data_IF_154173665792
#
_entry.id   IF_154173665792
#
_cell.length_a   1.000
_cell.length_b   1.000
_cell.length_c   1.000
_cell.angle_alpha   90.00
_cell.angle_beta   90.00
_cell.angle_gamma   90.00
#
_symmetry.space_group_name_H-M   'P 1'
#
loop_
_entity.id
_entity.type
_entity.pdbx_description
1 polymer ?
#
# COMPACT_ATOMS: atom_id res chain seq x y z
N UNK A 1 35.76 38.32 16.08
CA UNK A 1 34.91 37.93 15.41
C UNK A 1 34.13 36.53 15.68
N UNK A 2 32.96 35.89 16.08
CA UNK A 2 32.42 35.09 16.39
C UNK A 2 32.37 34.03 15.43
N UNK A 3 32.47 32.66 15.45
CA UNK A 3 31.77 31.09 14.52
C UNK A 3 31.86 30.35 15.20
N UNK A 4 30.95 29.60 16.22
CA UNK A 4 30.30 29.15 15.73
C UNK A 4 30.15 27.68 15.77
N UNK A 5 30.08 26.16 16.16
CA UNK A 5 29.30 25.16 15.87
C UNK A 5 30.51 24.41 14.71
N UNK A 6 31.27 24.24 15.14
CA UNK A 6 32.15 23.29 14.05
C UNK A 6 31.30 21.29 14.07
N UNK A 7 31.42 21.51 12.40
CA UNK A 7 31.04 20.31 11.88
C UNK A 7 32.05 19.28 12.37
N UNK A 8 31.39 17.58 13.44
CA UNK A 8 32.65 17.05 13.33
C UNK A 8 32.46 15.90 12.57
N UNK A 9 33.29 15.36 11.64
CA UNK A 9 33.76 15.09 10.56
C UNK A 9 34.48 13.70 11.42
N UNK A 10 34.46 13.18 12.00
CA UNK A 10 34.68 11.96 13.09
C UNK A 10 34.91 10.80 12.23
N UNK A 11 35.62 10.73 11.50
CA UNK A 11 35.95 8.70 11.49
C UNK A 11 36.07 7.96 12.37
N UNK A 12 34.83 7.72 13.35
CA UNK A 12 35.17 7.34 14.55
C UNK A 12 34.98 5.39 14.23
N UNK A 13 36.08 4.48 14.80
CA UNK A 13 36.15 3.53 14.87
C UNK A 13 35.15 2.31 14.97
N UNK A 14 35.29 1.90 14.04
CA UNK A 14 33.82 0.47 13.52
C UNK A 14 32.90 1.04 12.40
N UNK A 15 33.54 2.39 11.54
CA UNK A 15 32.51 2.64 10.21
C UNK A 15 31.50 3.73 10.31
N UNK A 16 31.44 4.41 11.46
CA UNK A 16 30.21 5.41 11.48
C UNK A 16 30.97 6.22 10.77
N UNK A 17 29.83 7.17 10.30
CA UNK A 17 29.78 8.55 9.57
C UNK A 17 29.46 9.97 9.97
N UNK A 18 29.54 11.09 10.79
CA UNK A 18 29.16 11.99 11.31
C UNK A 18 29.34 13.10 11.04
N UNK A 19 28.07 13.84 10.55
CA UNK A 19 28.41 15.55 10.00
C UNK A 19 27.19 16.49 10.95
N UNK A 20 27.45 17.48 11.44
CA UNK A 20 26.43 18.05 11.93
C UNK A 20 26.88 18.52 13.73
N UNK A 21 26.24 19.44 13.69
CA UNK A 21 26.54 19.26 15.27
C UNK A 21 25.64 18.52 16.56
N UNK A 22 26.39 18.20 17.02
CA UNK A 22 25.87 17.05 17.96
C UNK A 22 24.94 15.87 16.80
N UNK A 23 25.63 15.79 15.96
CA UNK A 23 25.34 14.02 15.05
C UNK A 23 26.19 12.85 16.18
N UNK A 24 25.22 12.01 15.95
CA UNK A 24 25.73 10.71 16.81
C UNK A 24 26.63 10.79 18.12
N UNK A 25 25.94 12.15 19.48
CA UNK A 25 27.19 12.68 20.21
C UNK A 25 27.28 11.39 21.39
N UNK A 26 26.14 10.09 21.16
CA UNK A 26 25.48 9.09 22.08
C UNK A 26 26.36 8.29 21.79
N UNK A 27 27.19 7.92 20.69
CA UNK A 27 28.06 6.71 19.81
C UNK A 27 29.55 7.51 19.98
N UNK A 28 30.70 6.89 21.34
CA UNK A 28 31.48 7.30 21.61
C UNK A 28 32.47 6.95 20.80
N UNK A 29 33.54 8.19 20.17
CA UNK A 29 34.68 7.97 19.30
C UNK A 29 35.52 6.96 20.44
N UNK A 30 35.72 5.86 19.79
CA UNK A 30 37.20 5.07 20.53
C UNK A 30 38.04 5.86 20.55
N UNK A 31 38.49 6.99 21.09
CA UNK A 31 39.56 7.65 21.79
C UNK A 31 40.09 7.81 23.18
N UNK A 32 39.41 7.09 23.79
CA UNK A 32 39.96 6.71 25.51
C UNK A 32 41.21 5.97 25.13
N UNK A 33 42.16 6.63 25.69
CA UNK A 33 43.07 6.03 26.58
C UNK A 33 43.12 5.95 27.90
N UNK A 34 42.48 5.83 28.88
CA UNK A 34 41.76 5.56 30.17
C UNK A 34 40.63 4.39 30.27
N UNK A 35 40.99 2.73 30.24
CA UNK A 35 40.02 1.74 30.14
C UNK A 35 39.59 1.69 31.81
N UNK A 36 39.73 2.76 32.45
CA UNK A 36 39.61 1.96 34.02
C UNK A 36 38.74 3.00 34.86
N UNK A 37 37.81 3.92 33.99
CA UNK A 37 36.78 4.99 35.12
C UNK A 37 35.61 4.18 34.76
N UNK A 38 35.27 3.00 34.36
CA UNK A 38 33.77 2.23 34.64
C UNK A 38 32.94 2.86 33.34
N UNK A 39 33.33 3.89 32.46
CA UNK A 39 32.37 4.18 31.64
C UNK A 39 31.75 3.06 30.55
N UNK A 40 31.20 3.39 30.26
CA UNK A 40 30.43 2.15 29.26
C UNK A 40 30.67 2.93 27.76
N UNK A 41 31.55 1.94 27.25
CA UNK A 41 31.86 2.32 25.59
C UNK A 41 30.73 1.71 25.18
N UNK A 42 30.09 2.57 24.15
CA UNK A 42 28.50 2.88 23.59
C UNK A 42 29.34 2.71 22.31
N UNK A 43 29.48 1.20 21.39
CA UNK A 43 30.55 0.81 20.39
C UNK A 43 29.32 1.06 19.00
N UNK A 44 28.20 1.89 18.46
CA UNK A 44 27.89 1.46 17.80
C UNK A 44 28.50 1.73 16.15
N UNK A 45 28.26 0.75 15.22
CA UNK A 45 28.77 1.31 14.22
C UNK A 45 27.81 1.00 12.71
N UNK A 46 28.90 1.52 11.79
CA UNK A 46 28.32 1.69 10.36
C UNK A 46 27.10 2.94 10.31
N UNK A 47 27.20 3.15 11.15
CA UNK A 47 25.89 4.24 10.78
C UNK A 47 26.53 5.62 10.54
N UNK A 48 25.07 6.19 9.57
CA UNK A 48 25.76 7.51 8.74
C UNK A 48 24.48 8.56 9.14
N UNK A 49 25.05 9.62 9.73
CA UNK A 49 24.59 10.79 10.70
C UNK A 49 24.84 12.00 10.41
N UNK A 50 23.75 12.82 9.44
CA UNK A 50 24.12 14.22 8.31
C UNK A 50 23.15 15.06 9.34
N UNK A 51 23.25 16.21 10.36
CA UNK A 51 22.46 17.17 10.88
C UNK A 51 22.60 17.44 12.11
N UNK A 52 21.76 18.50 12.76
CA UNK A 52 21.74 18.91 14.04
C UNK A 52 21.34 17.87 14.97
N UNK A 53 21.90 17.31 15.81
CA UNK A 53 21.04 16.16 16.45
C UNK A 53 21.04 15.60 15.96
N UNK A 54 20.94 14.91 15.04
CA UNK A 54 20.70 13.59 14.13
C UNK A 54 21.41 12.09 14.75
N UNK A 55 20.68 10.75 15.44
CA UNK A 55 21.13 10.39 15.92
C UNK A 55 21.80 10.84 17.55
N UNK A 56 21.26 11.78 17.72
CA UNK A 56 21.67 12.53 19.70
C UNK A 56 21.65 11.34 20.84
N UNK A 57 20.55 10.69 20.90
CA UNK A 57 20.68 9.32 22.28
C UNK A 57 21.54 7.72 21.66
N UNK A 58 21.53 7.68 19.99
CA UNK A 58 22.16 6.46 19.83
C UNK A 58 23.13 5.30 20.64
N UNK A 59 23.19 4.79 20.89
CA UNK A 59 24.09 3.97 21.87
C UNK A 59 24.92 2.78 21.36
N UNK A 60 24.04 1.67 21.64
CA UNK A 60 24.23 0.24 20.61
C UNK A 60 23.86 0.14 19.32
N UNK A 61 23.14 1.13 18.83
CA UNK A 61 22.50 0.70 17.65
C UNK A 61 23.85 0.24 16.27
N UNK A 62 23.28 -0.05 15.37
CA UNK A 62 24.40 -0.64 13.90
C UNK A 62 22.96 -0.25 12.63
N UNK A 63 24.18 -0.09 11.18
CA UNK A 63 23.38 0.20 10.46
C UNK A 63 22.47 1.23 10.19
N UNK A 64 22.66 2.42 10.86
CA UNK A 64 21.59 3.00 10.74
C UNK A 64 21.85 4.26 9.71
N UNK A 65 20.65 4.83 9.45
CA UNK A 65 21.12 6.09 8.18
C UNK A 65 20.28 7.18 8.12
N UNK A 66 20.85 8.44 8.93
CA UNK A 66 19.83 9.65 9.64
C UNK A 66 20.43 10.92 8.95
N UNK A 67 19.17 11.18 7.87
CA UNK A 67 19.67 12.67 7.20
C UNK A 67 18.65 13.95 7.90
N UNK A 68 18.90 14.74 8.46
CA UNK A 68 18.37 15.83 8.49
C UNK A 68 17.87 16.56 10.35
N UNK A 69 18.16 17.69 10.32
CA UNK A 69 17.96 18.32 11.38
C UNK A 69 16.87 17.29 12.91
N UNK A 70 17.86 17.01 13.47
CA UNK A 70 16.45 15.87 14.65
C UNK A 70 15.82 14.55 14.13
N UNK A 71 16.63 13.53 13.25
CA UNK A 71 16.62 12.62 12.26
C UNK A 71 16.85 11.93 13.37
N UNK A 72 15.80 10.74 14.00
CA UNK A 72 16.40 9.79 14.65
C UNK A 72 16.80 9.99 16.44
N UNK A 73 16.66 11.24 16.47
CA UNK A 73 16.85 11.93 17.54
C UNK A 73 16.83 11.15 19.13
N UNK A 74 15.58 10.70 19.22
CA UNK A 74 15.62 9.61 20.49
C UNK A 74 15.79 8.11 20.89
N UNK A 75 16.68 7.61 18.98
CA UNK A 75 16.74 5.84 18.80
C UNK A 75 18.05 5.39 19.56
N UNK A 76 17.67 4.85 20.73
CA UNK A 76 18.46 4.44 21.92
C UNK A 76 19.46 3.34 22.02
N UNK A 77 18.67 2.09 20.73
CA UNK A 77 19.23 0.74 20.48
C UNK A 77 18.80 0.32 19.44
N UNK A 78 18.21 0.92 18.23
CA UNK A 78 17.66 0.70 17.05
C UNK A 78 18.80 -0.02 15.95
N UNK A 79 18.30 -0.93 15.55
CA UNK A 79 19.13 -1.50 14.18
C UNK A 79 18.63 -1.16 12.65
N UNK A 80 19.54 -0.69 11.52
CA UNK A 80 19.11 -0.98 10.34
C UNK A 80 17.99 0.10 10.18
N UNK A 81 17.75 1.42 10.89
CA UNK A 81 17.23 2.15 10.31
C UNK A 81 17.32 3.08 9.31
N UNK A 82 16.45 3.74 8.56
CA UNK A 82 16.76 4.74 7.35
C UNK A 82 15.54 5.78 7.42
N UNK A 83 16.62 7.10 8.06
CA UNK A 83 15.44 8.57 8.23
C UNK A 83 15.80 9.44 7.49
N UNK A 84 14.65 9.99 6.61
CA UNK A 84 15.38 11.10 5.79
C UNK A 84 14.53 12.77 6.22
N UNK A 85 14.55 13.67 6.36
CA UNK A 85 13.89 14.54 6.93
C UNK A 85 13.75 14.97 8.39
N UNK A 86 13.67 16.38 8.68
CA UNK A 86 13.83 17.15 9.80
C UNK A 86 12.80 16.25 10.74
N UNK A 87 13.41 15.99 11.95
CA UNK A 87 12.84 15.29 12.68
C UNK A 87 11.53 14.19 12.37
N UNK A 88 12.71 12.75 11.29
CA UNK A 88 11.87 11.78 10.72
C UNK A 88 12.31 11.09 12.04
N UNK A 89 11.40 10.00 12.30
CA UNK A 89 11.91 8.84 13.47
C UNK A 89 11.99 9.25 14.53
N UNK A 90 12.10 10.90 14.78
CA UNK A 90 12.60 11.15 16.42
C UNK A 90 12.27 10.78 17.54
N UNK A 91 10.84 10.30 17.49
CA UNK A 91 10.43 9.26 18.74
C UNK A 91 10.53 7.84 18.84
N UNK A 92 11.22 7.44 17.48
CA UNK A 92 11.29 5.82 17.90
C UNK A 92 12.39 5.61 18.46
N UNK A 93 12.69 4.89 19.62
CA UNK A 93 13.09 4.46 20.57
C UNK A 93 14.08 3.66 20.38
N UNK A 94 13.43 2.37 20.46
CA UNK A 94 13.72 0.76 19.88
C UNK A 94 13.22 0.54 18.49
N UNK A 95 13.65 -0.58 18.11
CA UNK A 95 13.02 -1.17 16.90
C UNK A 95 14.00 -0.98 15.60
N UNK A 96 13.74 -1.90 14.46
CA UNK A 96 14.58 -2.40 13.67
C UNK A 96 13.84 -2.14 12.30
N UNK A 97 15.01 -1.82 11.07
CA UNK A 97 15.00 -2.26 10.23
C UNK A 97 13.20 -0.90 9.23
N UNK A 98 13.25 0.40 9.75
CA UNK A 98 12.66 1.08 9.75
C UNK A 98 12.45 1.75 8.63
N UNK A 99 11.75 3.07 7.90
CA UNK A 99 12.03 3.70 7.23
C UNK A 99 11.23 5.08 7.11
N UNK A 100 11.94 6.15 7.73
CA UNK A 100 11.05 7.33 7.79
C UNK A 100 11.29 8.96 6.64
N UNK A 101 10.20 8.44 5.93
CA UNK A 101 11.25 9.32 4.58
C UNK A 101 9.98 10.67 4.24
N UNK A 102 10.32 12.03 4.80
CA UNK A 102 9.72 13.32 4.61
C UNK A 102 9.73 14.29 6.24
N UNK A 103 9.50 14.79 6.08
CA UNK A 103 9.27 16.36 7.51
C UNK A 103 8.38 15.52 8.83
N UNK A 104 8.72 15.45 9.48
CA UNK A 104 7.94 14.76 11.17
C UNK A 104 7.41 13.17 10.56
N UNK A 105 8.01 12.75 9.46
CA UNK A 105 7.47 11.45 9.10
C UNK A 105 8.07 10.34 10.05
N UNK A 106 6.79 9.91 11.26
CA UNK A 106 7.04 9.02 12.12
C UNK A 106 6.35 7.99 12.49
N UNK A 107 6.15 7.35 13.84
CA UNK A 107 5.61 6.19 14.49
C UNK A 107 4.27 7.08 15.06
N UNK A 108 3.12 6.73 15.05
CA UNK A 108 1.82 6.79 16.47
C UNK A 108 1.73 5.25 16.92
N UNK A 109 2.23 5.49 18.34
CA UNK A 109 2.43 3.75 19.22
C UNK A 109 3.64 3.95 19.71
N UNK A 110 3.41 2.33 20.01
CA UNK A 110 4.86 2.25 21.24
C UNK A 110 6.28 2.50 20.96
N UNK A 111 7.33 2.70 20.97
CA UNK A 111 8.25 3.30 20.85
C UNK A 111 9.26 2.05 20.27
N UNK A 112 8.73 1.14 19.58
CA UNK A 112 9.76 -0.55 19.45
C UNK A 112 8.90 -1.08 18.32
N UNK A 113 8.61 -0.11 17.24
CA UNK A 113 8.32 -0.72 16.09
C UNK A 113 9.35 -1.08 14.56
N UNK A 114 9.04 -2.53 14.62
CA UNK A 114 9.97 -2.71 13.34
C UNK A 114 9.65 -3.26 11.70
N UNK A 115 10.36 -2.97 10.81
CA UNK A 115 9.65 -3.42 9.65
C UNK A 115 8.55 -2.70 9.02
N UNK A 116 8.74 -0.93 9.64
CA UNK A 116 7.79 0.47 9.55
C UNK A 116 8.22 0.91 8.88
N UNK A 117 7.23 2.01 7.53
CA UNK A 117 7.57 2.68 6.88
C UNK A 117 6.52 3.58 6.79
N UNK A 118 7.25 5.18 6.35
CA UNK A 118 6.22 5.86 6.61
C UNK A 118 7.14 7.34 5.28
N UNK A 119 6.07 7.50 4.37
CA UNK A 119 6.53 8.39 3.41
C UNK A 119 5.86 9.54 3.11
N UNK A 120 6.30 10.65 3.68
CA UNK A 120 5.56 11.90 3.09
C UNK A 120 5.99 12.68 4.70
N UNK A 121 5.76 14.04 4.20
CA UNK A 121 5.89 15.16 5.69
C UNK A 121 4.48 14.83 6.17
N UNK A 122 5.00 14.65 7.55
CA UNK A 122 4.25 13.68 9.06
C UNK A 122 3.23 12.65 8.69
N UNK A 123 3.48 11.88 7.88
CA UNK A 123 2.74 10.86 7.85
C UNK A 123 3.52 9.70 8.89
N UNK A 124 2.70 9.22 9.22
CA UNK A 124 2.43 8.15 10.52
C UNK A 124 2.11 6.82 10.74
N UNK A 125 2.80 5.63 11.31
CA UNK A 125 2.68 4.45 10.71
C UNK A 125 2.77 4.45 12.60
N UNK A 126 1.35 3.12 12.81
CA UNK A 126 1.49 3.15 13.94
C UNK A 126 1.57 1.33 14.42
N UNK A 127 1.96 0.59 13.46
CA UNK A 127 2.64 -0.64 14.20
C UNK A 127 3.69 -1.10 12.96
N UNK A 128 4.41 -2.25 13.51
CA UNK A 128 4.82 -3.16 12.74
C UNK A 128 4.93 -4.02 11.77
N UNK A 129 5.81 -3.94 10.48
CA UNK A 129 5.69 -4.73 9.15
C UNK A 129 4.20 -3.93 8.38
N UNK A 130 4.50 -2.35 8.52
CA UNK A 130 3.34 -1.54 7.68
C UNK A 130 3.79 -0.35 7.08
N UNK A 131 3.40 -0.15 6.01
CA UNK A 131 3.61 0.93 5.00
C UNK A 131 2.38 1.80 4.94
N UNK A 132 2.88 3.40 5.29
CA UNK A 132 2.09 4.46 5.28
C UNK A 132 2.01 5.51 3.80
N UNK A 133 1.60 5.83 3.21
CA UNK A 133 2.08 6.72 2.29
C UNK A 133 1.59 8.03 2.87
N UNK A 134 2.31 8.80 3.30
CA UNK A 134 1.77 10.55 3.40
C UNK A 134 0.81 10.56 4.90
N UNK A 135 0.68 11.80 5.12
CA UNK A 135 -0.22 12.47 5.72
C UNK A 135 -1.22 12.63 4.94
N UNK A 136 -2.62 11.97 5.14
CA UNK A 136 -3.93 11.99 4.17
C UNK A 136 -3.69 12.57 2.54
N UNK A 137 -2.57 11.92 1.87
CA UNK A 137 -2.44 12.08 0.82
C UNK A 137 -3.70 11.22 -0.93
N UNK A 138 -3.33 11.46 -1.67
CA UNK A 138 -3.56 10.57 -2.52
C UNK A 138 -2.52 10.34 -3.30
N UNK A 139 -2.33 8.83 -4.01
CA UNK A 139 -1.27 8.00 -4.13
C UNK A 139 -2.03 7.86 -6.08
N UNK A 140 -0.58 7.99 -7.03
CA UNK A 140 -1.24 8.73 -8.30
C UNK A 140 0.21 7.18 -8.69
N UNK A 141 -0.54 6.44 -9.83
CA UNK A 141 0.00 5.09 -10.50
C UNK A 141 0.09 5.76 -12.44
N UNK A 142 0.81 6.22 -12.26
CA UNK A 142 0.66 6.34 -14.21
C UNK A 142 0.03 7.82 -14.18
N UNK A 143 -0.51 8.53 -13.29
CA UNK A 143 -1.12 9.97 -13.44
C UNK A 143 -0.80 11.00 -12.46
N UNK A 144 -0.64 12.11 -12.78
CA UNK A 144 -0.06 13.48 -12.23
C UNK A 144 -1.08 13.49 -11.22
N UNK A 145 -1.92 14.07 -11.50
CA UNK A 145 -3.12 14.37 -10.71
C UNK A 145 -4.36 13.38 -10.21
N UNK A 146 -3.90 12.73 -8.69
CA UNK A 146 -4.74 11.56 -8.13
C UNK A 146 -6.00 12.20 -7.58
N UNK A 147 -7.18 11.76 -7.98
CA UNK A 147 -8.27 12.36 -7.63
C UNK A 147 -9.15 11.62 -6.35
N UNK A 148 -8.44 10.21 -6.36
CA UNK A 148 -8.85 9.33 -5.28
C UNK A 148 -7.51 8.80 -4.45
N UNK A 149 -7.84 8.67 -3.40
CA UNK A 149 -6.86 7.85 -2.51
C UNK A 149 -5.64 7.16 -3.06
N UNK A 150 -6.61 6.07 -3.90
CA UNK A 150 -5.36 5.40 -5.21
C UNK A 150 -6.13 5.56 -6.56
N UNK A 151 -5.55 6.29 -7.13
CA UNK A 151 -5.54 6.59 -8.99
C UNK A 151 -4.28 5.87 -9.45
N UNK A 152 -4.90 4.90 -10.15
CA UNK A 152 -4.32 4.04 -10.78
C UNK A 152 -4.57 4.04 -12.69
N UNK A 153 -3.74 4.82 -13.76
CA UNK A 153 -3.94 5.41 -14.63
C UNK A 153 -2.75 4.89 -15.66
N UNK A 154 -3.15 4.38 -16.91
CA UNK A 154 -2.28 4.14 -17.52
C UNK A 154 -2.69 4.46 -19.38
N UNK A 155 -1.33 5.14 -19.77
CA UNK A 155 -1.38 5.58 -21.10
C UNK A 155 -1.71 5.23 -22.50
N UNK A 156 -2.58 4.10 -21.91
CA UNK A 156 -2.78 2.72 -23.61
C UNK A 156 -4.03 2.33 -23.48
N UNK A 157 -5.00 1.66 -24.59
CA UNK A 157 -6.06 0.86 -24.47
C UNK A 157 -6.23 -0.39 -24.50
N UNK A 158 -4.67 -0.92 -24.06
CA UNK A 158 -4.55 -2.48 -23.56
C UNK A 158 -5.37 -3.09 -23.08
N UNK A 159 -5.73 -4.36 -23.32
CA UNK A 159 -6.75 -5.17 -21.62
C UNK A 159 -6.18 -5.70 -20.90
N UNK A 160 -4.43 -5.14 -20.36
CA UNK A 160 -3.97 -5.28 -19.12
C UNK A 160 -4.65 -5.36 -17.67
N UNK A 161 -3.82 -5.99 -16.94
CA UNK A 161 -4.32 -6.11 -15.62
C UNK A 161 -4.03 -4.70 -14.80
N UNK A 162 -4.60 -3.63 -14.06
CA UNK A 162 -4.44 -2.13 -13.57
C UNK A 162 -4.01 -3.20 -11.94
N UNK A 163 -4.95 -3.82 -11.59
CA UNK A 163 -4.36 -4.78 -10.12
C UNK A 163 -4.63 -6.42 -10.52
N UNK A 164 -3.18 -6.47 -10.08
CA UNK A 164 -3.49 -8.08 -10.01
C UNK A 164 -2.67 -8.32 -8.38
N UNK A 165 -3.87 -9.61 -7.73
CA UNK A 165 -3.94 -9.79 -6.21
C UNK A 165 -3.23 -11.42 -6.64
N UNK A 166 -2.21 -12.29 -6.25
CA UNK A 166 -1.90 -13.36 -6.21
C UNK A 166 -0.31 -13.72 -6.41
N UNK A 167 -0.20 -15.39 -6.45
CA UNK A 167 1.12 -15.87 -6.82
C UNK A 167 1.73 -16.04 -7.87
N UNK A 168 3.13 -15.71 -7.63
CA UNK A 168 3.41 -14.95 -9.43
C UNK A 168 3.66 -17.11 -9.36
N UNK A 169 3.41 -17.91 -8.92
CA UNK A 169 4.74 -19.54 -8.98
C UNK A 169 3.14 -20.29 -9.18
N UNK A 170 2.27 -20.22 -9.48
CA UNK A 170 1.26 -20.84 -10.23
C UNK A 170 0.24 -19.93 -11.23
N UNK A 171 0.40 -20.33 -12.31
CA UNK A 171 -0.01 -19.67 -13.13
C UNK A 171 -2.35 -19.39 -13.49
N UNK A 172 -2.14 -19.78 -12.58
CA UNK A 172 -4.41 -20.15 -11.93
C UNK A 172 -4.76 -19.53 -11.01
N UNK A 173 -4.06 -18.85 -10.01
CA UNK A 173 -4.82 -18.29 -8.70
C UNK A 173 -4.80 -16.58 -8.33
N UNK A 174 -4.28 -16.24 -9.37
CA UNK A 174 -4.69 -14.62 -9.60
C UNK A 174 -6.03 -14.36 -9.67
N UNK A 175 -6.48 -13.41 -8.71
CA UNK A 175 -7.77 -12.56 -8.63
C UNK A 175 -7.44 -11.09 -9.67
N UNK A 176 -7.98 -10.89 -10.53
CA UNK A 176 -7.39 -8.98 -11.32
C UNK A 176 -8.75 -8.86 -11.27
N UNK A 177 -8.02 -7.23 -11.03
CA UNK A 177 -9.07 -6.32 -11.67
C UNK A 177 -8.25 -5.90 -12.78
N UNK A 178 -9.34 -5.80 -13.90
CA UNK A 178 -9.12 -5.36 -15.04
C UNK A 178 -9.79 -4.51 -15.63
N UNK A 179 -9.47 -3.86 -16.72
CA UNK A 179 -10.23 -2.76 -17.60
C UNK A 179 -10.18 -3.42 -18.86
N UNK A 180 -11.62 -3.60 -19.58
CA UNK A 180 -11.44 -4.29 -20.99
C UNK A 180 -11.58 -2.90 -21.55
N UNK A 181 -10.21 -3.54 -22.84
CA UNK A 181 -9.74 -2.12 -23.72
C UNK A 181 -10.07 -1.32 -24.60
N UNK A 182 -11.48 -2.51 -24.63
CA UNK A 182 -12.73 -1.94 -25.92
C UNK A 182 -13.93 -1.15 -25.93
N UNK A 183 -14.32 -1.75 -24.64
CA UNK A 183 -15.24 -1.01 -23.85
C UNK A 183 -15.62 -0.66 -22.71
N UNK A 184 -14.60 -0.83 -21.95
CA UNK A 184 -14.54 -0.29 -20.73
C UNK A 184 -14.42 -0.97 -19.44
N UNK A 185 -15.17 -2.42 -19.37
CA UNK A 185 -15.61 -3.31 -18.54
C UNK A 185 -14.63 -3.06 -17.50
N UNK A 186 -15.21 -3.47 -16.05
CA UNK A 186 -14.62 -4.09 -15.01
C UNK A 186 -14.81 -5.62 -15.12
N UNK A 187 -13.18 -6.12 -15.07
CA UNK A 187 -13.49 -7.26 -15.10
C UNK A 187 -12.85 -8.07 -14.15
N UNK A 188 -13.54 -9.35 -13.44
CA UNK A 188 -12.78 -9.42 -11.97
C UNK A 188 -12.44 -10.74 -12.72
N UNK A 189 -11.57 -11.28 -12.74
CA UNK A 189 -11.46 -12.79 -13.59
C UNK A 189 -10.00 -13.10 -12.82
N UNK A 190 -10.10 -14.41 -12.67
CA UNK A 190 -9.02 -15.21 -12.49
C UNK A 190 -8.04 -15.71 -13.90
N UNK A 191 -7.62 -16.61 -13.85
CA UNK A 191 -6.02 -16.29 -15.04
C UNK A 191 -6.40 -17.66 -16.12
N UNK A 192 -8.01 -17.56 -16.76
CA UNK A 192 -8.51 -18.47 -17.59
C UNK A 192 -9.06 -17.01 -18.88
N UNK A 193 -8.00 -18.03 -19.78
CA UNK A 193 -8.35 -17.20 -21.12
C UNK A 193 -9.74 -17.27 -21.73
N UNK A 194 -10.42 -16.39 -22.00
CA UNK A 194 -11.55 -16.26 -22.57
C UNK A 194 -12.83 -16.00 -22.20
N UNK A 195 -12.69 -16.27 -21.06
CA UNK A 195 -14.35 -16.66 -19.95
C UNK A 195 -14.46 -15.80 -18.63
N UNK A 196 -15.21 -14.60 -18.97
CA UNK A 196 -14.84 -13.96 -17.88
C UNK A 196 -15.90 -14.74 -16.56
N UNK A 197 -15.33 -15.37 -15.62
CA UNK A 197 -16.10 -15.77 -14.26
C UNK A 197 -17.28 -15.02 -13.97
N UNK A 198 -17.14 -13.84 -13.40
CA UNK A 198 -17.90 -12.67 -13.03
C UNK A 198 -17.87 -11.91 -14.45
N UNK A 199 -18.54 -12.02 -15.29
CA UNK A 199 -18.77 -10.67 -16.00
C UNK A 199 -19.30 -9.39 -15.59
N UNK A 200 -19.02 -8.93 -14.30
CA UNK A 200 -19.48 -7.46 -14.33
C UNK A 200 -18.35 -6.40 -15.25
N UNK A 201 -18.34 -6.63 -16.44
CA UNK A 201 -19.10 -5.55 -16.98
C UNK A 201 -20.03 -4.63 -16.26
N UNK A 202 -20.10 -3.35 -16.33
CA UNK A 202 -21.56 -3.06 -16.96
C UNK A 202 -22.63 -3.53 -16.85
N UNK A 203 -22.68 -5.16 -16.84
CA UNK A 203 -23.91 -6.48 -17.48
C UNK A 203 -23.91 -7.70 -16.95
N UNK A 204 -23.68 -7.31 -15.14
CA UNK A 204 -23.57 -8.72 -14.04
C UNK A 204 -23.28 -9.82 -13.33
N UNK A 205 -22.92 -10.34 -12.59
CA UNK A 205 -23.76 -10.05 -11.40
C UNK A 205 -24.72 -10.62 -10.86
N UNK A 206 -24.26 -11.27 -9.43
CA UNK A 206 -26.12 -11.30 -8.66
C UNK A 206 -26.68 -9.98 -8.07
N UNK A 207 -26.88 -9.17 -9.47
CA UNK A 207 -27.57 -7.98 -9.32
C UNK A 207 -28.65 -7.35 -8.19
N UNK A 208 -28.11 -7.40 -7.00
CA UNK A 208 -29.54 -6.88 -6.10
C UNK A 208 -29.96 -5.42 -6.54
N UNK A 209 -31.31 -5.33 -7.14
CA UNK A 209 -31.90 -4.45 -7.07
C UNK A 209 -32.64 -3.84 -5.87
N UNK A 210 -32.88 -2.74 -4.92
CA UNK A 210 -33.78 -2.45 -3.63
C UNK A 210 -33.03 -3.46 -2.21
N UNK A 211 -32.20 -3.87 -3.14
CA UNK A 211 -31.63 -5.50 -1.67
C UNK A 211 -30.26 -5.32 -1.87
N UNK A 212 -29.69 -5.40 -0.90
CA UNK A 212 -28.32 -5.99 -0.43
C UNK A 212 -28.28 -7.30 0.00
N UNK A 213 -29.81 -8.29 -0.54
CA UNK A 213 -30.13 -9.54 -0.34
C UNK A 213 -30.32 -10.37 -1.71
N UNK A 214 -29.77 -10.13 -2.72
CA UNK A 214 -30.23 -10.87 -4.13
C UNK A 214 -30.93 -12.49 -3.97
N UNK A 215 -31.97 -13.08 -4.10
CA UNK A 215 -32.37 -14.07 -3.89
C UNK A 215 -32.36 -14.79 -5.29
N UNK A 216 -31.93 -14.37 -6.12
CA UNK A 216 -31.56 -14.81 -7.67
C UNK A 216 -30.87 -14.27 -8.53
N UNK A 217 -30.17 -14.49 -9.40
CA UNK A 217 -28.92 -14.35 -10.12
C UNK A 217 -29.23 -12.66 -10.85
N UNK A 218 -31.21 -12.19 -10.72
CA UNK A 218 -31.28 -10.74 -11.04
C UNK A 218 -32.47 -11.44 -10.21
N UNK A 219 -32.32 -10.15 -8.87
CA UNK A 219 -33.34 -10.34 -7.70
C UNK A 219 -33.56 -8.80 -7.66
N UNK A 220 -34.57 -8.15 -8.15
CA UNK A 220 -35.30 -7.39 -7.51
C UNK A 220 -36.43 -7.14 -6.39
N UNK A 221 -36.21 -6.99 -5.27
CA UNK A 221 -37.00 -6.50 -4.20
C UNK A 221 -37.21 -5.14 -3.93
N UNK A 222 -38.85 -5.37 -4.09
CA UNK A 222 -39.62 -4.30 -4.18
C UNK A 222 -39.46 -3.43 -5.50
N UNK A 223 -40.49 -3.99 -6.92
CA UNK A 223 -40.13 -3.52 -7.75
C UNK A 223 -40.43 -4.90 -8.91
N UNK A 224 -40.55 -4.37 -10.29
CA UNK A 224 -41.02 -5.59 -11.39
C UNK A 224 -40.00 -5.25 -12.18
N UNK A 225 -39.49 -6.52 -13.13
CA UNK A 225 -38.66 -6.84 -14.48
C UNK A 225 -39.48 -6.76 -15.80
N UNK A 226 -39.24 -5.90 -16.25
CA UNK A 226 -39.69 -5.42 -17.65
C UNK A 226 -38.97 -5.80 -18.52
N UNK A 227 -39.10 -6.66 -19.40
CA UNK A 227 -38.48 -7.35 -20.66
C UNK A 227 -39.71 -6.95 -21.68
N UNK A 228 -38.99 -6.28 -22.85
CA UNK A 228 -39.74 -5.86 -23.57
C UNK A 228 -39.33 -6.72 -25.33
N UNK A 229 -41.00 -6.47 -26.30
CA UNK A 229 -40.84 -7.41 -27.79
C UNK A 229 -39.88 -7.14 -28.80
N UNK A 230 -39.24 -8.28 -29.14
CA UNK A 230 -39.55 -9.35 -29.19
C UNK A 230 -38.93 -10.43 -28.65
N UNK A 231 -38.40 -10.03 -27.19
CA UNK A 231 -37.55 -10.94 -26.31
C UNK A 231 -38.62 -11.32 -25.36
N UNK A 232 -37.71 -12.54 -24.80
CA UNK A 232 -38.43 -13.53 -23.84
C UNK A 232 -37.28 -13.68 -23.11
N UNK A 233 -37.83 -14.38 -21.60
CA UNK A 233 -36.82 -14.92 -21.16
C UNK A 233 -36.86 -16.44 -21.33
N UNK A 234 -34.74 -16.79 -21.54
CA UNK A 234 -34.89 -18.17 -22.11
C UNK A 234 -34.33 -19.04 -20.79
N UNK A 235 -35.52 -19.85 -21.02
CA UNK A 235 -35.32 -20.75 -19.46
C UNK A 235 -35.44 -22.04 -20.48
N UNK A 236 -34.59 -22.80 -19.69
CA UNK A 236 -34.08 -24.55 -20.02
C UNK A 236 -34.95 -25.55 -19.40
N UNK A 237 -35.90 -26.11 -20.16
CA UNK A 237 -36.57 -26.96 -19.78
C UNK A 237 -36.20 -28.31 -18.97
N UNK A 238 -36.41 -29.14 -18.25
CA UNK A 238 -35.36 -29.91 -17.66
C UNK A 238 -34.97 -31.60 -18.24
N UNK A 239 -35.46 -31.72 -19.70
CA UNK A 239 -35.35 -32.64 -20.97
C UNK A 239 -33.77 -31.45 -21.83
N UNK A 240 -33.48 -30.35 -21.27
CA UNK A 240 -32.43 -29.66 -21.95
C UNK A 240 -32.80 -28.68 -23.34
N UNK A 241 -33.54 -29.03 -23.61
CA UNK A 241 -34.34 -28.01 -24.71
C UNK A 241 -34.35 -26.22 -24.12
N UNK A 242 -34.12 -24.85 -25.09
CA UNK A 242 -34.39 -24.03 -24.33
C UNK A 242 -35.91 -23.93 -24.79
N UNK A 243 -36.78 -22.77 -24.07
CA UNK A 243 -37.60 -22.64 -24.43
C UNK A 243 -37.98 -20.36 -24.38
N UNK A 244 -38.25 -19.68 -25.15
CA UNK A 244 -38.68 -18.68 -25.25
C UNK A 244 -39.57 -18.47 -24.53
N UNK A 245 -40.20 -17.77 -23.31
CA UNK A 245 -41.46 -17.13 -22.99
C UNK A 245 -41.86 -15.90 -23.54
N UNK A 246 -42.71 -15.13 -24.02
CA UNK A 246 -43.01 -14.39 -24.65
C UNK A 246 -45.08 -14.08 -24.41
N UNK A 247 -45.11 -12.84 -24.57
CA UNK A 247 -47.01 -12.53 -24.77
C UNK A 247 -47.85 -11.95 -25.83
N UNK A 248 -48.55 -12.07 -26.27
CA UNK A 248 -49.32 -11.58 -27.52
C UNK A 248 -50.26 -10.58 -27.33
N UNK A 249 -50.53 -9.75 -28.67
CA UNK A 249 -51.40 -8.70 -28.75
C UNK A 249 -52.54 -8.86 -28.29
N UNK A 250 -53.45 -10.34 -28.11
CA UNK A 250 -54.05 -9.57 -27.12
C UNK A 250 -54.09 -10.23 -25.50
N UNK A 251 -53.28 -10.06 -25.14
CA UNK A 251 -52.46 -10.51 -23.84
C UNK A 251 -51.57 -11.88 -23.06
N UNK A 252 -51.99 -12.62 -23.88
CA UNK A 252 -51.96 -14.06 -23.78
C UNK A 252 -50.32 -14.46 -23.80
N UNK A 253 -49.86 -15.16 -22.71
CA UNK A 253 -48.50 -15.99 -22.43
C UNK A 253 -48.13 -16.78 -23.73
N UNK A 254 -47.37 -17.05 -24.05
CA UNK A 254 -46.72 -17.99 -25.18
C UNK A 254 -45.26 -18.68 -25.04
N UNK A 255 -45.26 -20.11 -25.01
CA UNK A 255 -43.80 -20.73 -24.93
C UNK A 255 -43.22 -21.33 -26.41
N UNK A 256 -42.13 -21.27 -26.92
CA UNK A 256 -41.70 -22.00 -28.00
C UNK A 256 -40.25 -22.44 -27.58
N UNK A 257 -40.25 -23.44 -28.16
CA UNK A 257 -38.67 -24.73 -27.72
C UNK A 257 -37.89 -23.87 -29.60
N UNK A 258 -36.71 -23.41 -28.74
CA UNK A 258 -35.78 -22.95 -29.50
C UNK A 258 -34.39 -23.50 -29.62
N UNK A 259 -33.10 -23.72 -30.28
CA UNK A 259 -31.49 -23.97 -29.99
C UNK A 259 -31.53 -23.23 -28.80
N UNK A 260 -30.51 -23.95 -28.26
CA UNK A 260 -29.88 -23.24 -27.02
C UNK A 260 -28.83 -22.27 -27.76
N UNK A 261 -28.51 -21.11 -26.56
CA UNK A 261 -27.48 -20.18 -27.22
C UNK A 261 -25.79 -20.74 -26.74
#
# INVERSE_FOLDING_TARGET
MTGTSGNTFGGVSAGNTFAGVGAGAAISPRDDFNSDDGVTIHIGQSNSFFGYQAGMLEQDGTDNSFFGTLAGQQNVAGYGNSFFGASAGSSIQQGAYNTMIGANANVLGPNSISNATAIGANAQVSQSNSLVLGDAVNVGIGITEPRGKLDIERATSDGGVILRLGDLGSGTTNFNFSRDGSNGALKIQGNQVGSNNIALVPASGNVGIGTSDPKARLHVAGGNLYVANPNGVIITSPNGACWLLTVSNAGALSSISIPCP
#
